data_IF_900969849725
#
_entry.id   IF_900969849725
#
_cell.length_a   1.000
_cell.length_b   1.000
_cell.length_c   1.000
_cell.angle_alpha   90.00
_cell.angle_beta   90.00
_cell.angle_gamma   90.00
#
_symmetry.space_group_name_H-M   'P 1'
#
loop_
_entity.id
_entity.type
_entity.pdbx_description
1 polymer ?
#
# COMPACT_ATOMS: atom_id res chain seq x y z
N UNK A 1 13.45 23.29 10.38
CA UNK A 1 12.73 22.95 11.62
C UNK A 1 12.14 22.29 10.97
N UNK A 2 11.80 21.55 9.27
CA UNK A 2 11.30 20.85 9.09
C UNK A 2 11.76 19.30 8.85
N UNK A 3 13.30 19.41 8.86
CA UNK A 3 14.16 18.01 9.01
C UNK A 3 13.83 17.31 10.56
N UNK A 4 13.48 18.23 11.58
CA UNK A 4 13.39 17.55 12.90
C UNK A 4 11.94 16.76 12.44
N UNK A 5 10.95 17.40 12.42
CA UNK A 5 9.43 16.69 12.71
C UNK A 5 9.65 15.15 11.57
N UNK A 6 10.12 15.60 10.24
CA UNK A 6 10.48 14.61 9.37
C UNK A 6 11.24 13.37 9.89
N UNK A 7 12.52 13.80 10.24
CA UNK A 7 13.27 12.33 11.57
C UNK A 7 12.52 11.85 12.25
N UNK A 8 11.94 12.87 12.86
CA UNK A 8 10.72 12.17 14.62
C UNK A 8 10.00 11.28 13.89
N UNK A 9 9.06 11.64 12.94
CA UNK A 9 8.38 10.88 11.92
C UNK A 9 8.82 9.34 11.44
N UNK A 10 10.42 9.67 11.01
CA UNK A 10 10.67 8.23 10.60
C UNK A 10 11.13 7.49 11.51
N UNK A 11 11.94 7.83 12.55
CA UNK A 11 11.59 7.27 13.82
C UNK A 11 10.40 6.51 14.41
N UNK A 12 9.41 7.32 14.60
CA UNK A 12 8.33 6.34 15.10
C UNK A 12 7.70 5.24 14.09
N UNK A 13 7.83 5.63 12.51
CA UNK A 13 7.41 4.67 11.66
C UNK A 13 8.33 3.32 11.71
N UNK A 14 9.49 3.45 11.69
CA UNK A 14 10.83 2.33 12.43
C UNK A 14 10.12 1.58 13.14
N UNK A 15 9.73 2.42 14.40
CA UNK A 15 9.86 1.36 15.48
C UNK A 15 8.34 0.63 15.39
N UNK A 16 7.68 1.09 14.35
CA UNK A 16 5.95 0.28 14.10
C UNK A 16 6.56 0.01 12.99
N UNK A 17 7.45 -0.08 12.47
CA UNK A 17 7.68 -1.08 11.05
C UNK A 17 6.54 -2.41 10.44
N UNK A 18 6.21 -2.41 9.80
CA UNK A 18 5.51 -3.80 9.74
C UNK A 18 6.03 -4.83 9.42
N UNK A 19 7.28 -4.62 8.52
CA UNK A 19 8.30 -6.01 8.47
C UNK A 19 7.92 -6.74 10.36
N UNK A 20 8.25 -6.08 11.00
CA UNK A 20 8.04 -6.23 12.74
C UNK A 20 7.21 -7.43 12.81
N UNK A 21 5.91 -7.12 12.47
CA UNK A 21 4.86 -7.89 12.72
C UNK A 21 5.03 -9.40 12.27
N UNK A 22 4.64 -10.63 13.28
CA UNK A 22 4.81 -11.86 12.87
C UNK A 22 4.38 -12.69 11.66
N UNK A 23 3.26 -11.82 11.23
CA UNK A 23 2.73 -12.49 9.37
C UNK A 23 3.72 -12.31 8.57
N UNK A 24 4.99 -10.80 8.50
CA UNK A 24 5.47 -10.68 7.78
C UNK A 24 7.17 -11.59 7.97
N UNK A 25 7.11 -11.71 9.58
CA UNK A 25 8.50 -12.97 9.76
C UNK A 25 8.27 -14.23 8.98
N UNK A 26 6.59 -14.63 9.46
CA UNK A 26 6.34 -15.98 8.75
C UNK A 26 6.87 -16.16 7.22
N UNK A 27 5.98 -14.89 6.96
CA UNK A 27 6.41 -14.95 5.09
C UNK A 27 7.85 -15.09 4.62
N UNK A 28 9.08 -14.24 5.27
CA UNK A 28 9.63 -14.29 5.36
C UNK A 28 10.50 -15.37 5.47
N UNK A 29 9.78 -16.04 6.15
CA UNK A 29 11.09 -17.35 6.63
C UNK A 29 10.21 -18.84 5.58
N UNK A 30 8.88 -18.37 4.79
CA UNK A 30 8.39 -19.78 4.49
C UNK A 30 7.24 -20.10 5.42
N UNK A 31 7.23 -20.04 6.66
CA UNK A 31 6.34 -20.21 7.33
C UNK A 31 4.97 -19.88 7.46
N UNK A 32 4.67 -19.05 6.57
CA UNK A 32 3.71 -18.64 6.12
C UNK A 32 2.38 -19.24 5.99
N UNK A 33 1.12 -19.79 6.03
CA UNK A 33 0.59 -20.82 5.06
C UNK A 33 0.09 -20.48 3.95
N UNK A 34 -0.22 -21.11 2.82
CA UNK A 34 -0.57 -20.53 1.77
C UNK A 34 -1.64 -19.93 1.75
N UNK A 35 -3.38 -20.69 2.48
CA UNK A 35 -4.22 -20.21 2.63
C UNK A 35 -4.35 -18.61 3.63
N UNK A 36 -3.31 -18.54 4.39
CA UNK A 36 -3.13 -16.92 5.04
C UNK A 36 -2.79 -16.14 3.98
N UNK A 37 -1.82 -16.52 3.31
CA UNK A 37 -1.59 -15.16 2.30
C UNK A 37 -2.52 -15.58 1.24
N UNK A 38 -3.38 -16.23 0.59
CA UNK A 38 -4.59 -15.85 0.39
C UNK A 38 -5.61 -15.22 1.05
N UNK A 39 -5.61 -15.20 2.10
CA UNK A 39 -6.36 -14.45 2.66
C UNK A 39 -6.20 -13.01 2.49
N UNK A 40 -4.79 -12.34 2.66
CA UNK A 40 -4.19 -11.42 3.07
C UNK A 40 -4.53 -10.77 1.83
N UNK A 41 -4.04 -11.63 0.80
CA UNK A 41 -3.99 -10.92 -0.58
C UNK A 41 -5.69 -10.53 -1.13
N UNK A 42 -6.69 -11.40 -0.47
CA UNK A 42 -8.14 -10.79 -0.83
C UNK A 42 -8.49 -9.51 0.17
N UNK A 43 -7.89 -9.74 1.48
CA UNK A 43 -8.36 -8.37 2.53
C UNK A 43 -7.29 -7.31 2.52
N UNK A 44 -6.37 -7.03 1.54
CA UNK A 44 -5.18 -5.97 1.35
C UNK A 44 -6.20 -5.70 -0.09
N UNK A 45 -6.48 -5.87 -0.96
CA UNK A 45 -7.24 -5.81 -2.02
C UNK A 45 -8.08 -4.66 -1.87
N UNK A 46 -8.95 -4.41 -0.72
CA UNK A 46 -9.98 -3.41 0.11
C UNK A 46 -9.00 -2.10 0.14
N UNK A 47 -8.00 -1.95 0.38
CA UNK A 47 -6.89 -1.04 0.75
C UNK A 47 -6.44 -0.39 -0.30
N UNK A 48 -5.95 -1.14 -0.99
CA UNK A 48 -5.55 -0.88 -2.59
C UNK A 48 -6.28 -0.13 -3.55
N UNK A 49 -7.49 -0.79 -3.38
CA UNK A 49 -8.56 -0.23 -4.23
C UNK A 49 -9.03 1.18 -3.95
N UNK A 50 -8.68 1.19 -2.48
CA UNK A 50 -9.06 2.57 -1.94
C UNK A 50 -8.08 3.53 -1.88
N UNK A 51 -7.04 3.36 -1.70
CA UNK A 51 -5.79 4.15 -1.89
C UNK A 51 -5.41 5.30 -3.00
N UNK A 52 -6.07 5.38 -3.85
CA UNK A 52 -6.31 6.22 -4.86
C UNK A 52 -7.57 7.22 -4.74
N UNK A 53 -8.33 6.98 -3.97
CA UNK A 53 -9.82 7.68 -3.88
C UNK A 53 -8.93 8.47 -2.12
N UNK A 54 -8.18 7.66 -1.39
CA UNK A 54 -7.30 8.63 -0.18
C UNK A 54 -6.79 9.62 -0.79
N UNK A 55 -5.64 9.86 -1.71
CA UNK A 55 -5.18 10.44 -2.40
C UNK A 55 -5.84 12.13 -2.81
N UNK A 56 -7.17 11.07 -3.78
CA UNK A 56 -8.16 12.46 -4.70
C UNK A 56 -8.93 12.88 -3.40
N UNK A 57 -8.95 12.38 -2.38
CA UNK A 57 -10.08 13.38 -1.00
C UNK A 57 -8.76 14.45 -0.48
N UNK A 58 -7.50 14.03 -0.38
CA UNK A 58 -6.67 15.02 0.07
C UNK A 58 -6.30 15.69 -0.53
N UNK A 59 -6.23 15.58 -1.94
CA UNK A 59 -5.98 16.35 -3.36
C UNK A 59 -7.73 17.63 -2.75
N UNK A 60 -8.66 16.84 -2.96
CA UNK A 60 -9.68 17.75 -2.82
C UNK A 60 -9.33 18.68 -1.46
N UNK A 61 -9.18 18.13 0.07
CA UNK A 61 -9.14 19.57 0.92
C UNK A 61 -7.66 20.07 0.80
N UNK A 62 -7.17 20.08 0.26
CA UNK A 62 -5.92 20.47 -0.13
C UNK A 62 -6.16 22.28 -0.96
N UNK A 63 -5.45 23.53 -0.32
CA UNK A 63 -5.56 24.41 -1.26
C UNK A 63 -4.53 25.03 -1.75
N UNK A 64 -3.57 24.20 -1.24
CA UNK A 64 -1.74 24.83 -1.87
C UNK A 64 -1.62 24.12 -3.46
N UNK A 65 -1.96 24.96 -4.38
CA UNK A 65 -1.27 23.86 -5.84
C UNK A 65 -0.21 24.02 -5.79
N UNK A 66 0.93 23.87 -5.25
CA UNK A 66 1.78 23.20 -5.66
C UNK A 66 1.87 21.40 -4.77
N UNK A 67 1.66 21.17 -3.57
CA UNK A 67 1.06 19.81 -3.18
C UNK A 67 0.28 19.19 -3.61
N UNK A 68 -0.96 20.08 -4.37
CA UNK A 68 -2.39 19.58 -4.99
C UNK A 68 -1.50 19.04 -6.42
N UNK A 69 -0.48 19.62 -6.97
CA UNK A 69 0.14 18.99 -8.65
C UNK A 69 0.91 17.89 -7.80
N UNK A 70 1.54 17.70 -6.87
CA UNK A 70 2.35 16.23 -6.11
C UNK A 70 1.42 15.54 -6.20
N UNK A 71 0.00 15.29 -5.53
CA UNK A 71 -0.83 14.34 -5.17
C UNK A 71 -1.37 14.44 -6.81
N UNK A 72 -1.56 15.09 -7.80
CA UNK A 72 -2.20 14.74 -8.79
C UNK A 72 -1.01 13.62 -9.46
N UNK A 73 0.51 13.80 -9.31
CA UNK A 73 1.53 12.93 -10.01
C UNK A 73 1.34 11.48 -9.50
N UNK A 74 1.17 11.67 -8.00
CA UNK A 74 0.64 10.43 -7.35
C UNK A 74 -0.45 9.60 -7.81
N UNK A 75 -1.27 10.28 -7.84
CA UNK A 75 -2.40 9.74 -8.50
C UNK A 75 -2.38 9.35 -9.76
N UNK A 76 -1.91 9.81 -10.67
CA UNK A 76 -1.67 9.44 -12.12
C UNK A 76 -1.34 8.21 -12.09
N UNK A 77 -0.57 7.95 -10.91
CA UNK A 77 0.61 6.63 -11.63
C UNK A 77 -0.07 5.36 -10.53
N UNK A 78 -0.77 5.64 -9.51
CA UNK A 78 -1.93 4.65 -9.17
C UNK A 78 -2.90 4.67 -9.73
N UNK A 79 -3.81 5.52 -10.60
CA UNK A 79 -4.81 5.45 -11.69
C UNK A 79 -4.32 5.10 -12.92
N UNK A 80 -2.97 4.69 -13.02
CA UNK A 80 -2.47 4.57 -14.77
C UNK A 80 -3.66 3.84 -15.46
N UNK A 81 -3.53 4.46 -16.41
CA UNK A 81 -4.97 3.71 -17.68
C UNK A 81 -4.46 2.30 -18.12
N UNK A 82 -3.50 2.05 -18.14
CA UNK A 82 -2.58 1.12 -18.53
C UNK A 82 -2.02 -0.21 -17.45
N UNK A 83 -2.46 0.01 -16.29
CA UNK A 83 -1.63 -0.46 -15.37
C UNK A 83 -1.85 0.02 -13.94
N UNK A 84 -3.22 0.32 -13.27
CA UNK A 84 -3.46 1.04 -12.42
C UNK A 84 -3.13 -0.02 -11.00
N UNK A 85 -2.55 0.49 -9.61
CA UNK A 85 -2.38 -0.63 -9.09
C UNK A 85 -3.52 -1.40 -8.36
N UNK A 86 -3.98 -1.27 -8.61
CA UNK A 86 -5.34 -2.05 -8.40
C UNK A 86 -5.57 -2.96 -9.35
N UNK A 87 -5.17 -3.04 -10.51
CA UNK A 87 -5.42 -3.93 -11.59
C UNK A 87 -3.95 -5.10 -11.08
N UNK A 88 -2.71 -4.26 -10.87
CA UNK A 88 -1.54 -5.20 -10.70
C UNK A 88 -1.91 -5.87 -9.47
N UNK A 89 -2.80 -5.64 -8.69
CA UNK A 89 -2.41 -6.41 -7.14
C UNK A 89 -3.60 -7.65 -7.98
N UNK A 90 -4.68 -7.54 -8.69
CA UNK A 90 -5.54 -8.18 -9.01
C UNK A 90 -4.76 -9.19 -9.97
N UNK A 91 -3.89 -9.03 -10.84
CA UNK A 91 -3.03 -9.78 -11.38
C UNK A 91 -2.05 -10.65 -10.18
N UNK A 92 -1.73 -10.25 -9.11
CA UNK A 92 -0.59 -11.10 -8.22
C UNK A 92 -2.20 -11.76 -7.32
N UNK A 93 -3.58 -11.79 -7.61
CA UNK A 93 -4.21 -12.47 -6.27
C UNK A 93 -4.56 -13.64 -7.25
N UNK A 94 -4.96 -13.34 -8.54
CA UNK A 94 -4.72 -14.32 -10.06
C UNK A 94 -3.94 -15.08 -10.05
N UNK A 95 -2.31 -14.60 -9.48
CA UNK A 95 -1.30 -15.35 -9.74
C UNK A 95 -1.47 -16.81 -8.74
N UNK A 96 -1.91 -16.17 -7.68
CA UNK A 96 -1.88 -17.10 -6.20
C UNK A 96 -3.35 -17.98 -6.34
N UNK A 97 -3.95 -17.96 -7.27
CA UNK A 97 -4.84 -19.11 -7.84
C UNK A 97 -6.36 -18.29 -7.23
N UNK A 98 -6.32 -17.03 -6.78
CA UNK A 98 -7.57 -16.33 -6.48
C UNK A 98 -8.45 -15.85 -7.25
N UNK A 99 -9.52 -16.58 -7.71
CA UNK A 99 -10.82 -15.95 -8.66
C UNK A 99 -11.09 -14.36 -8.65
N UNK A 100 -11.22 -13.77 -9.60
CA UNK A 100 -11.62 -12.38 -9.45
C UNK A 100 -12.93 -12.03 -8.52
N UNK A 101 -13.53 -13.04 -8.70
CA UNK A 101 -15.07 -12.89 -7.71
C UNK A 101 -14.66 -12.77 -6.53
N UNK A 102 -14.38 -12.95 -5.98
CA UNK A 102 -13.63 -13.57 -4.22
C UNK A 102 -12.71 -12.12 -4.05
N UNK A 103 -12.35 -11.48 -4.61
CA UNK A 103 -11.46 -9.99 -4.09
C UNK A 103 -12.36 -9.00 -4.22
N UNK A 104 -13.53 -9.03 -4.82
CA UNK A 104 -14.77 -8.05 -4.42
C UNK A 104 -15.85 -8.45 -3.74
N UNK A 105 -15.29 -9.30 -2.65
CA UNK A 105 -16.63 -9.36 -1.86
C UNK A 105 -16.90 -8.90 -0.63
N UNK A 106 -18.14 -8.14 -0.17
CA UNK A 106 -18.01 -7.72 0.98
C UNK A 106 -17.51 -8.20 2.22
N UNK A 107 -16.74 -9.35 1.93
CA UNK A 107 -16.60 -9.89 3.18
C UNK A 107 -15.23 -9.13 3.92
N UNK A 108 -15.41 -8.27 4.15
CA UNK A 108 -14.47 -7.19 5.30
C UNK A 108 -14.39 -7.71 6.57
N UNK A 109 -12.66 -8.41 6.95
CA UNK A 109 -12.69 -8.34 8.21
C UNK A 109 -13.02 -7.27 8.83
N UNK A 110 -12.71 -7.32 9.97
CA UNK A 110 -12.84 -5.99 11.24
C UNK A 110 -11.77 -5.34 10.84
N UNK A 111 -11.50 -6.02 11.13
CA UNK A 111 -9.63 -5.13 11.05
C UNK A 111 -9.28 -4.16 9.74
N UNK A 112 -9.48 -4.82 8.43
CA UNK A 112 -9.55 -4.75 7.23
C UNK A 112 -10.28 -2.81 7.10
N UNK A 113 -11.57 -3.01 7.31
CA UNK A 113 -12.48 -2.33 7.29
C UNK A 113 -12.51 -0.78 9.03
N UNK A 114 -11.64 -1.50 9.78
CA UNK A 114 -11.30 -0.25 10.78
C UNK A 114 -10.24 0.46 10.07
N UNK A 115 -8.98 -0.10 9.27
CA UNK A 115 -7.82 0.40 8.69
C UNK A 115 -8.61 1.49 7.67
N UNK A 116 -8.99 0.81 6.82
CA UNK A 116 -9.86 2.09 5.79
C UNK A 116 -10.94 2.90 6.23
N UNK A 117 -11.40 2.62 7.17
CA UNK A 117 -12.41 3.70 7.98
C UNK A 117 -11.08 5.07 8.04
N UNK A 118 -10.09 4.80 9.24
CA UNK A 118 -8.63 5.00 9.48
C UNK A 118 -8.65 6.28 7.99
N UNK A 119 -8.20 5.50 7.17
CA UNK A 119 -7.50 6.37 6.24
C UNK A 119 -8.68 7.05 5.33
N UNK A 120 -9.87 6.69 5.62
CA UNK A 120 -11.10 7.71 4.55
C UNK A 120 -11.09 8.97 5.88
N UNK A 121 -11.01 8.79 7.20
CA UNK A 121 -11.09 9.99 8.30
C UNK A 121 -10.28 10.76 8.14
N UNK A 122 -8.83 10.16 7.97
CA UNK A 122 -7.66 11.11 7.84
C UNK A 122 -7.61 11.85 6.70
N UNK A 123 -7.89 10.84 5.77
CA UNK A 123 -7.78 11.85 4.18
C UNK A 123 -8.92 12.54 3.87
N UNK A 124 -10.33 12.15 3.83
CA UNK A 124 -11.52 13.21 4.06
C UNK A 124 -11.55 14.42 5.06
N UNK A 125 -11.63 14.36 6.49
CA UNK A 125 -12.57 14.92 7.47
C UNK A 125 -10.93 15.97 8.27
N UNK A 126 -10.07 15.49 8.29
CA UNK A 126 -9.00 15.88 8.53
C UNK A 126 -8.00 17.28 7.78
N UNK A 127 -7.44 17.93 8.68
CA UNK A 127 -6.55 18.87 7.93
C UNK A 127 -5.71 18.13 6.79
N UNK A 128 -5.69 18.94 5.58
CA UNK A 128 -5.00 17.71 4.18
C UNK A 128 -3.32 17.34 4.88
N UNK A 129 -2.64 17.65 5.67
CA UNK A 129 -1.06 17.49 5.89
C UNK A 129 -1.40 16.41 6.90
N UNK A 130 -2.70 16.15 7.60
CA UNK A 130 -2.75 15.06 8.41
C UNK A 130 -2.75 13.65 7.39
N UNK A 131 -3.91 13.87 6.51
CA UNK A 131 -4.29 12.78 5.40
C UNK A 131 -2.50 12.78 4.50
N UNK A 132 -1.47 13.79 4.39
CA UNK A 132 -0.16 13.95 4.18
C UNK A 132 1.25 12.72 4.69
N UNK A 133 0.40 12.87 6.16
CA UNK A 133 1.16 12.39 7.09
C UNK A 133 0.92 10.72 7.19
N UNK A 134 -0.50 10.64 7.22
CA UNK A 134 -0.95 9.49 7.01
C UNK A 134 -0.24 8.49 5.69
N UNK A 135 -0.32 9.10 4.49
CA UNK A 135 -0.04 8.19 3.43
C UNK A 135 1.48 8.18 3.08
N UNK A 136 1.96 9.30 3.81
CA UNK A 136 3.32 8.96 4.00
C UNK A 136 4.82 8.15 4.79
N UNK A 137 3.89 7.78 6.39
CA UNK A 137 3.50 6.97 7.06
C UNK A 137 3.62 5.52 6.28
N UNK A 138 2.46 4.99 5.50
CA UNK A 138 2.37 3.68 4.55
C UNK A 138 3.51 3.28 3.21
N UNK A 139 3.35 5.12 2.58
CA UNK A 139 4.36 4.61 1.65
C UNK A 139 5.98 4.45 2.10
N UNK A 140 6.23 5.29 3.54
CA UNK A 140 7.59 5.26 3.68
C UNK A 140 8.31 3.67 3.63
N UNK A 141 7.24 2.57 3.97
CA UNK A 141 7.57 1.31 4.51
C UNK A 141 7.32 0.36 3.46
N UNK A 142 6.33 0.88 2.30
CA UNK A 142 6.47 -0.06 0.90
C UNK A 142 7.53 -0.61 -0.03
N UNK A 143 8.72 0.34 0.10
CA UNK A 143 9.88 -0.33 -0.66
C UNK A 143 10.34 -1.74 0.14
N UNK A 144 10.50 -1.45 1.61
CA UNK A 144 11.13 -2.93 1.55
C UNK A 144 10.52 -3.65 2.07
N UNK A 145 8.98 -3.59 2.38
CA UNK A 145 7.60 -3.95 2.35
C UNK A 145 7.60 -5.31 0.81
N UNK A 146 7.75 -4.48 0.17
CA UNK A 146 7.57 -5.01 -1.29
C UNK A 146 8.54 -5.83 -1.93
N UNK A 147 9.77 -5.34 -1.12
CA UNK A 147 10.84 -5.79 -1.56
C UNK A 147 10.98 -7.90 -1.31
N UNK A 148 10.67 -7.55 0.40
CA UNK A 148 10.43 -8.65 1.40
C UNK A 148 9.24 -9.83 0.69
N UNK A 149 8.13 -8.77 0.28
CA UNK A 149 6.74 -9.73 -0.52
C UNK A 149 7.78 -10.55 -1.38
N UNK A 150 7.89 -9.71 -2.55
CA UNK A 150 8.16 -10.22 -3.80
C UNK A 150 9.65 -11.16 -3.69
N UNK A 151 10.37 -11.16 -3.30
CA UNK A 151 11.21 -12.46 -2.63
C UNK A 151 10.82 -13.48 -2.04
N UNK A 152 10.22 -13.19 -0.96
CA UNK A 152 9.22 -14.59 -0.41
C UNK A 152 8.37 -15.77 -1.13
N UNK A 153 7.34 -14.09 -1.88
CA UNK A 153 6.91 -15.14 -2.68
C UNK A 153 7.09 -15.88 -3.71
N UNK A 154 8.34 -15.64 -4.27
CA UNK A 154 8.94 -16.57 -5.27
C UNK A 154 10.08 -17.66 -4.99
N UNK A 155 10.33 -17.43 -3.58
CA UNK A 155 11.06 -17.98 -2.92
C UNK A 155 10.20 -19.38 -2.56
N UNK A 156 9.11 -18.60 -1.86
CA UNK A 156 8.74 -19.92 -0.56
C UNK A 156 7.13 -20.75 -1.47
N UNK A 157 6.34 -19.56 -2.49
CA UNK A 157 4.99 -19.91 -2.57
C UNK A 157 4.46 -20.17 -4.44
N UNK A 158 6.42 -20.57 -4.95
CA UNK A 158 6.20 -21.24 -6.02
C UNK A 158 5.49 -20.24 -7.13
N UNK A 159 5.25 -18.57 -7.19
CA UNK A 159 4.43 -17.72 -7.72
C UNK A 159 5.67 -16.69 -8.17
N UNK A 160 6.26 -17.35 -9.78
CA UNK A 160 7.72 -16.62 -10.41
C UNK A 160 6.75 -16.01 -11.66
N UNK A 161 6.08 -15.83 -11.86
CA UNK A 161 5.74 -14.76 -13.04
C UNK A 161 6.08 -13.52 -12.56
N UNK A 162 6.72 -12.65 -13.42
CA UNK A 162 6.79 -11.27 -13.15
C UNK A 162 5.86 -10.42 -13.38
N UNK A 163 4.95 -10.51 -14.21
CA UNK A 163 3.58 -9.91 -14.31
C UNK A 163 2.47 -9.73 -13.37
N UNK A 164 2.52 -11.14 -12.67
CA UNK A 164 1.98 -11.18 -11.52
C UNK A 164 2.59 -10.68 -10.75
N UNK A 165 3.73 -10.94 -9.90
CA UNK A 165 4.82 -9.89 -9.48
C UNK A 165 5.07 -8.47 -9.39
N UNK A 166 4.52 -7.95 -10.47
CA UNK A 166 4.82 -6.53 -10.83
C UNK A 166 4.28 -5.41 -9.52
N UNK A 167 3.03 -5.96 -9.43
CA UNK A 167 2.85 -4.62 -8.05
C UNK A 167 3.92 -4.41 -6.99
N UNK A 168 4.28 -5.30 -6.45
CA UNK A 168 5.86 -5.53 -5.80
C UNK A 168 6.65 -4.83 -6.63
N UNK A 169 7.21 -4.92 -7.99
CA UNK A 169 8.54 -3.80 -8.40
C UNK A 169 8.13 -3.03 -8.50
N UNK A 170 6.95 -2.19 -9.00
CA UNK A 170 6.36 -0.99 -8.70
C UNK A 170 6.88 -0.02 -7.89
N UNK A 171 6.33 -1.00 -6.57
CA UNK A 171 6.26 0.06 -5.20
C UNK A 171 7.66 0.35 -4.92
N UNK A 172 8.44 -1.14 -4.90
CA UNK A 172 10.22 -0.82 -4.94
C UNK A 172 10.62 0.18 -5.57
N UNK A 173 10.06 0.73 -6.34
CA UNK A 173 10.53 2.29 -7.16
C UNK A 173 10.03 3.40 -6.93
N UNK A 174 8.88 3.31 -7.22
CA UNK A 174 8.46 4.80 -6.98
C UNK A 174 7.91 5.25 -5.77
N UNK A 175 8.26 4.76 -4.72
CA UNK A 175 7.94 5.60 -3.27
C UNK A 175 9.38 5.56 -3.15
N UNK A 176 10.27 5.34 -3.35
CA UNK A 176 11.91 6.14 -3.50
C UNK A 176 11.63 7.61 -3.63
N UNK A 177 10.61 8.05 -5.04
CA UNK A 177 10.19 9.15 -5.26
C UNK A 177 9.31 10.26 -4.57
N UNK A 178 8.21 9.40 -4.29
CA UNK A 178 7.35 9.53 -3.37
C UNK A 178 7.65 10.16 -2.32
N UNK A 179 8.88 9.49 -1.05
CA UNK A 179 9.01 9.79 -0.21
C UNK A 179 10.10 11.32 -0.11
N UNK A 180 10.42 11.56 -1.39
CA UNK A 180 10.78 13.32 -1.16
C UNK A 180 9.91 14.33 -1.62
N UNK A 181 8.51 13.95 -2.17
CA UNK A 181 7.23 14.53 -2.76
C UNK A 181 6.70 15.09 -1.37
N UNK A 182 6.53 14.19 -0.39
CA UNK A 182 5.39 14.27 0.71
C UNK A 182 6.38 14.32 2.08
#
# INVERSE_FOLDING_TARGET
MTNHIVNNLDKLIDNYHILKHPFYKALSTGNLPTKSLKNFAIQYSHHVSNFPRYISAIHSNCDQIKIRQLLLDNLNEEENKNESHPELWHRFANGLGIKSQYINTNLMLKATHNLNETFWLLSKTEKYHIGLAALYCYEYMQPDVSFIQKKSIKKFYNLKDEEALKYFTVHMSADKKHRKIL
#
